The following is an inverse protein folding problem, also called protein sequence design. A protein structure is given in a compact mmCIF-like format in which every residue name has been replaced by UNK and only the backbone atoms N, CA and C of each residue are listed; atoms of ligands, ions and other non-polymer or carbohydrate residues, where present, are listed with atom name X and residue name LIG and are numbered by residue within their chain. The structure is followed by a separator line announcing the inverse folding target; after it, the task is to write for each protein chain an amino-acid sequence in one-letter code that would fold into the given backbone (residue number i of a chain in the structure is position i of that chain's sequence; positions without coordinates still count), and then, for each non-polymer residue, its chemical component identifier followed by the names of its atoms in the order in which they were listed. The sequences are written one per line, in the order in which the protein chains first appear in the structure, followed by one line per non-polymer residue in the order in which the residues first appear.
data_IF_965703082075
#
_entry.id   IF_965703082075
#
_cell.length_a   1.000
_cell.length_b   1.000
_cell.length_c   1.000
_cell.angle_alpha   90.00
_cell.angle_beta   90.00
_cell.angle_gamma   90.00
#
_symmetry.space_group_name_H-M   'P 1'
#
loop_
_entity.id
_entity.type
_entity.pdbx_description
1 polymer ?
#
# COMPACT_ATOMS: atom_id res chain seq x y z
N UNK A 1 -23.78 21.95 -30.23
CA UNK A 1 -22.88 21.61 -28.49
C UNK A 1 -23.25 22.29 -27.29
N UNK A 2 -23.35 22.30 -26.15
CA UNK A 2 -23.86 22.59 -24.96
C UNK A 2 -22.71 23.47 -24.69
N UNK A 3 -23.13 24.89 -24.54
CA UNK A 3 -21.88 25.72 -24.09
C UNK A 3 -22.11 25.21 -22.05
N UNK A 4 -20.86 25.67 -22.01
CA UNK A 4 -20.74 25.36 -20.36
C UNK A 4 -20.88 26.27 -19.56
N UNK A 5 -21.89 26.26 -18.72
CA UNK A 5 -22.84 26.77 -17.78
C UNK A 5 -21.69 28.02 -16.88
N UNK A 6 -21.13 27.07 -16.17
CA UNK A 6 -19.88 27.70 -15.13
C UNK A 6 -18.82 27.79 -15.98
N UNK A 7 -17.85 28.31 -16.34
CA UNK A 7 -16.89 28.11 -17.25
C UNK A 7 -15.33 28.48 -16.71
N UNK A 8 -15.98 29.19 -15.07
CA UNK A 8 -15.38 29.32 -13.91
C UNK A 8 -14.55 28.21 -13.10
N UNK A 9 -15.62 27.41 -12.53
CA UNK A 9 -15.40 26.05 -12.34
C UNK A 9 -14.46 25.11 -13.12
N UNK A 10 -14.53 25.29 -13.75
CA UNK A 10 -13.81 24.10 -14.65
C UNK A 10 -12.82 24.44 -15.04
N UNK A 11 -12.24 26.39 -15.49
CA UNK A 11 -11.20 26.75 -15.45
C UNK A 11 -10.24 26.40 -14.43
N UNK A 12 -10.80 26.59 -12.78
CA UNK A 12 -10.33 26.64 -11.79
C UNK A 12 -10.03 25.23 -11.10
N UNK A 13 -10.81 23.92 -10.99
CA UNK A 13 -10.52 22.80 -11.52
C UNK A 13 -9.20 22.06 -12.80
N UNK A 14 -9.52 22.48 -14.07
CA UNK A 14 -8.10 22.89 -14.78
C UNK A 14 -6.83 23.07 -14.02
N UNK A 15 -6.34 24.38 -13.84
CA UNK A 15 -5.72 24.77 -13.13
C UNK A 15 -5.15 24.33 -11.88
N UNK A 16 -6.14 23.90 -11.21
CA UNK A 16 -5.89 22.81 -9.76
C UNK A 16 -5.24 21.38 -10.24
N UNK A 17 -5.96 20.98 -11.09
CA UNK A 17 -5.25 20.13 -11.54
C UNK A 17 -3.73 19.50 -12.40
N UNK A 18 -3.68 20.14 -12.89
CA UNK A 18 -2.86 20.76 -13.94
C UNK A 18 -1.22 21.58 -13.85
N UNK A 19 -1.80 22.46 -13.16
CA UNK A 19 -1.08 23.29 -12.97
C UNK A 19 -0.23 23.71 -10.87
N UNK A 20 -1.18 23.65 -10.18
CA UNK A 20 -1.54 23.44 -9.03
C UNK A 20 -0.71 22.77 -8.18
N UNK A 21 -1.48 21.74 -8.38
CA UNK A 21 -1.29 20.35 -7.91
C UNK A 21 0.66 19.87 -8.22
N UNK A 22 0.57 19.97 -9.62
CA UNK A 22 2.22 18.77 -10.13
C UNK A 22 3.21 20.04 -9.89
N UNK A 23 3.30 21.18 -10.16
CA UNK A 23 4.06 22.41 -9.95
C UNK A 23 4.33 23.06 -8.56
N UNK A 24 3.25 23.54 -8.17
CA UNK A 24 3.28 24.63 -6.99
C UNK A 24 3.19 23.55 -5.04
N UNK A 25 2.26 22.00 -5.67
CA UNK A 25 2.52 21.40 -4.65
C UNK A 25 3.56 20.28 -4.57
N UNK A 26 3.61 19.99 -5.81
CA UNK A 26 4.97 18.62 -6.10
C UNK A 26 4.06 17.43 -6.03
N UNK A 27 3.10 17.58 -6.23
CA UNK A 27 2.27 16.49 -6.02
C UNK A 27 2.43 15.18 -6.87
N UNK A 28 2.47 14.08 -6.35
CA UNK A 28 2.55 12.95 -7.22
C UNK A 28 1.99 12.60 -8.63
N UNK A 29 2.11 11.90 -9.54
CA UNK A 29 1.30 11.88 -10.71
C UNK A 29 -0.27 11.25 -10.23
N UNK A 30 0.49 10.04 -9.21
CA UNK A 30 -0.76 9.20 -8.91
C UNK A 30 -2.11 9.98 -8.15
N UNK A 31 -1.32 11.01 -6.89
CA UNK A 31 -2.42 12.25 -5.97
C UNK A 31 -3.25 13.18 -7.20
N UNK A 32 -2.31 13.15 -7.80
CA UNK A 32 -3.16 14.01 -9.36
C UNK A 32 -4.22 13.42 -10.02
N UNK A 33 -4.02 11.75 -10.27
CA UNK A 33 -5.15 10.72 -10.34
C UNK A 33 -6.41 10.71 -9.72
N UNK A 34 -5.85 10.28 -8.33
CA UNK A 34 -6.33 10.49 -7.07
C UNK A 34 -7.71 11.38 -7.40
N UNK A 35 -7.30 12.61 -7.19
CA UNK A 35 -8.21 13.86 -7.34
C UNK A 35 -8.82 14.72 -8.18
N UNK A 36 -8.29 13.72 -9.79
CA UNK A 36 -9.30 13.86 -11.05
C UNK A 36 -10.00 12.90 -10.64
N UNK A 37 -9.90 11.42 -10.11
CA UNK A 37 -11.13 10.71 -10.28
C UNK A 37 -12.03 10.94 -8.94
N UNK A 38 -12.29 11.79 -7.60
CA UNK A 38 -12.68 12.31 -6.97
C UNK A 38 -13.42 13.42 -7.35
N UNK A 39 -13.20 14.27 -8.45
CA UNK A 39 -13.67 15.25 -8.80
C UNK A 39 -14.43 15.12 -10.32
N UNK A 40 -14.20 13.79 -11.01
CA UNK A 40 -15.21 12.98 -11.79
C UNK A 40 -16.33 12.55 -10.62
N UNK A 41 -16.11 11.61 -10.11
CA UNK A 41 -17.11 11.39 -9.40
C UNK A 41 -18.06 11.93 -8.92
N UNK A 42 -17.64 13.18 -8.04
CA UNK A 42 -18.77 14.50 -7.58
C UNK A 42 -19.31 15.06 -8.37
N UNK A 43 -18.64 15.35 -9.53
CA UNK A 43 -19.82 16.21 -10.67
C UNK A 43 -20.63 15.62 -11.37
N UNK A 44 -19.85 13.76 -11.42
CA UNK A 44 -21.43 13.69 -12.02
C UNK A 44 -22.13 12.79 -11.33
N UNK A 45 -21.84 12.54 -9.84
CA UNK A 45 -22.82 12.48 -8.64
C UNK A 45 -24.07 13.92 -8.60
N UNK A 46 -23.84 15.13 -8.77
CA UNK A 46 -24.29 16.68 -9.08
C UNK A 46 -25.05 16.66 -10.12
N UNK A 47 -24.21 16.13 -11.53
CA UNK A 47 -25.24 15.87 -12.64
C UNK A 47 -26.64 14.92 -12.51
N UNK A 48 -26.40 13.80 -11.73
CA UNK A 48 -27.25 12.69 -11.53
C UNK A 48 -28.27 12.61 -10.55
N UNK A 49 -28.21 13.35 -9.88
CA UNK A 49 -29.18 14.64 -8.51
C UNK A 49 -29.70 15.31 -9.18
N UNK A 50 -29.23 16.11 -10.09
CA UNK A 50 -29.70 17.07 -10.30
C UNK A 50 -30.48 17.40 -11.75
N UNK A 51 -30.21 15.94 -12.27
CA UNK A 51 -31.21 15.37 -13.42
C UNK A 51 -30.57 16.15 -14.83
N UNK A 52 -29.30 16.70 -14.23
CA UNK A 52 -28.43 17.62 -15.53
C UNK A 52 -27.15 17.31 -16.41
N UNK A 53 -27.04 18.23 -17.64
CA UNK A 53 -25.93 17.47 -17.79
C UNK A 53 -24.53 17.84 -17.29
N UNK A 54 -23.53 17.20 -17.15
CA UNK A 54 -21.97 18.04 -16.39
C UNK A 54 -21.76 19.10 -16.79
N UNK A 55 -21.99 19.63 -17.94
CA UNK A 55 -21.48 21.00 -18.51
C UNK A 55 -22.63 22.11 -17.51
N UNK A 56 -24.02 21.79 -17.31
CA UNK A 56 -24.59 22.59 -16.11
C UNK A 56 -24.11 22.57 -15.24
N UNK A 57 -23.32 21.95 -14.38
CA UNK A 57 -23.06 22.05 -13.20
C UNK A 57 -22.07 23.61 -12.65
N UNK A 58 -22.59 24.11 -11.75
CA UNK A 58 -22.21 25.25 -11.38
C UNK A 58 -21.04 25.19 -9.87
N UNK A 59 -20.50 26.13 -9.46
CA UNK A 59 -19.86 26.16 -8.12
C UNK A 59 -20.99 25.83 -7.15
N UNK A 60 -22.35 27.11 -7.37
CA UNK A 60 -23.27 26.82 -6.55
C UNK A 60 -24.01 25.66 -5.88
N UNK A 61 -24.30 24.57 -6.48
CA UNK A 61 -24.46 23.58 -6.56
C UNK A 61 -22.97 22.54 -5.56
N UNK A 62 -22.30 23.02 -5.26
CA UNK A 62 -21.35 22.46 -4.84
C UNK A 62 -21.05 23.03 -2.94
N UNK A 63 -22.46 22.37 -2.27
CA UNK A 63 -22.58 23.30 -1.06
C UNK A 63 -22.31 22.34 0.13
N UNK A 64 -21.98 22.32 1.52
CA UNK A 64 -21.81 21.64 2.48
C UNK A 64 -22.69 20.28 2.56
N UNK A 65 -24.34 21.04 2.63
CA UNK A 65 -25.54 19.39 2.06
C UNK A 65 -24.92 18.60 0.98
N UNK A 66 -24.38 19.26 -0.29
CA UNK A 66 -24.06 18.48 -1.47
C UNK A 66 -23.41 17.46 -1.23
N UNK A 67 -22.22 18.27 -0.70
CA UNK A 67 -20.65 17.36 -0.81
C UNK A 67 -20.85 15.87 0.49
N UNK A 68 -21.84 16.43 1.58
CA UNK A 68 -22.35 15.65 2.61
C UNK A 68 -23.04 13.94 1.88
N UNK A 69 -24.11 14.68 1.26
CA UNK A 69 -25.43 13.72 0.76
C UNK A 69 -24.13 12.59 -0.35
N UNK A 70 -23.13 13.44 -0.86
CA UNK A 70 -22.21 12.75 -1.96
C UNK A 70 -21.39 11.58 -1.50
N UNK A 71 -20.96 12.16 0.01
CA UNK A 71 -19.92 11.19 0.95
C UNK A 71 -20.68 9.94 1.72
N UNK A 72 -22.03 10.27 2.03
CA UNK A 72 -22.89 9.19 2.59
C UNK A 72 -23.38 8.18 1.28
N UNK A 73 -23.81 8.90 0.00
CA UNK A 73 -23.65 8.05 -1.09
C UNK A 73 -23.02 7.01 -1.50
N UNK A 74 -21.29 7.70 -1.03
CA UNK A 74 -20.36 6.58 -1.35
C UNK A 74 -20.16 5.80 -0.58
N UNK A 75 -20.31 5.92 0.87
CA UNK A 75 -20.52 4.59 1.81
C UNK A 75 -21.91 3.83 1.70
N UNK A 76 -22.97 4.21 1.36
CA UNK A 76 -24.08 3.47 1.92
C UNK A 76 -24.30 2.94 0.16
N UNK A 77 -24.50 3.46 -0.87
CA UNK A 77 -24.56 2.70 -1.84
C UNK A 77 -23.50 1.95 -2.89
N UNK A 78 -22.16 2.75 -2.54
CA UNK A 78 -20.79 2.37 -3.10
C UNK A 78 -20.12 1.11 -2.51
N UNK A 79 -20.53 1.48 -1.45
CA UNK A 79 -19.66 -0.06 0.05
C UNK A 79 -18.59 0.87 0.17
N UNK A 80 -18.33 1.74 0.10
CA UNK A 80 -17.25 2.73 0.00
C UNK A 80 -16.17 2.85 1.42
N UNK A 81 -15.54 2.17 1.80
CA UNK A 81 -14.81 2.54 3.52
C UNK A 81 -14.61 3.60 3.63
N UNK A 82 -13.95 4.09 5.26
CA UNK A 82 -14.02 4.92 5.45
C UNK A 82 -12.68 5.78 4.91
N UNK A 83 -11.39 5.17 4.34
CA UNK A 83 -10.03 5.46 4.18
C UNK A 83 -11.12 6.09 2.92
N UNK A 84 -11.37 5.35 1.42
CA UNK A 84 -11.98 6.18 0.34
C UNK A 84 -12.47 7.17 0.67
N UNK A 85 -13.53 7.45 1.49
CA UNK A 85 -14.35 8.28 1.81
C UNK A 85 -13.64 9.62 2.39
N UNK A 86 -12.88 9.49 3.23
CA UNK A 86 -11.99 10.32 3.83
C UNK A 86 -11.00 10.97 2.57
N UNK A 87 -10.19 9.84 2.00
CA UNK A 87 -9.59 10.53 0.72
C UNK A 87 -10.66 11.72 -0.22
N UNK A 88 -11.55 11.00 -0.33
CA UNK A 88 -12.78 12.00 -1.52
C UNK A 88 -12.72 13.40 -1.10
N UNK A 89 -13.38 13.24 0.63
CA UNK A 89 -13.50 14.81 1.02
C UNK A 89 -11.92 15.49 1.00
N UNK A 90 -11.14 14.25 1.19
CA UNK A 90 -9.07 15.67 0.99
C UNK A 90 -9.17 15.99 -0.22
N UNK A 91 -9.66 15.86 -1.30
CA UNK A 91 -9.58 16.05 -2.73
C UNK A 91 -10.51 17.00 -2.94
N UNK A 92 -11.49 17.10 -2.58
CA UNK A 92 -12.78 18.15 -2.43
C UNK A 92 -12.19 19.57 -1.67
N UNK A 93 -11.87 19.50 -0.63
CA UNK A 93 -11.41 20.69 0.35
C UNK A 93 -10.03 20.97 -0.42
N UNK A 94 -8.80 20.45 -0.70
CA UNK A 94 -7.70 20.46 -1.68
C UNK A 94 -8.42 21.48 -2.40
N UNK A 95 -8.77 21.48 -3.04
CA UNK A 95 -9.37 22.26 -4.37
C UNK A 95 -10.29 23.55 -3.81
N UNK A 96 -11.51 23.32 -3.05
CA UNK A 96 -11.81 24.56 -2.56
C UNK A 96 -11.28 25.43 -1.35
N UNK A 97 -9.90 24.80 -0.84
CA UNK A 97 -8.93 25.80 -0.44
C UNK A 97 -8.48 26.57 -1.47
N UNK A 98 -7.92 25.82 -2.66
CA UNK A 98 -7.18 26.32 -3.85
C UNK A 98 -8.20 27.45 -4.07
N UNK A 99 -9.34 26.85 -4.22
CA UNK A 99 -10.54 28.30 -4.88
C UNK A 99 -10.51 29.59 -4.23
N UNK A 100 -10.51 28.89 -3.08
CA UNK A 100 -11.16 30.76 -2.22
C UNK A 100 -9.53 31.45 -1.81
N UNK A 101 -8.47 30.76 -2.17
CA UNK A 101 -7.02 31.51 -2.67
C UNK A 101 -7.40 32.11 -3.62
N UNK A 102 -7.83 31.49 -4.82
CA UNK A 102 -7.81 32.47 -5.94
C UNK A 102 -9.12 33.20 -5.46
N UNK A 103 -9.88 33.29 -5.15
CA UNK A 103 -11.56 33.77 -5.53
C UNK A 103 -11.88 34.14 -3.87
N UNK A 104 -12.17 35.34 -2.91
CA UNK A 104 -12.76 35.49 -1.80
C UNK A 104 -13.84 35.21 -1.65
N UNK A 105 -14.96 34.73 -2.41
CA UNK A 105 -16.26 34.74 -2.59
C UNK A 105 -16.14 33.08 -1.94
N UNK A 106 -15.12 32.32 -2.20
CA UNK A 106 -15.76 30.75 -1.74
C UNK A 106 -14.72 30.35 -0.40
N UNK A 107 -14.62 31.78 -0.01
CA UNK A 107 -14.09 31.34 1.57
C UNK A 107 -15.35 30.81 2.98
N UNK A 108 -16.64 31.19 2.47
CA UNK A 108 -17.31 30.82 3.64
C UNK A 108 -17.72 29.55 3.03
N UNK A 109 -17.52 28.78 1.68
CA UNK A 109 -17.44 27.28 1.61
C UNK A 109 -16.24 26.44 2.17
N UNK A 110 -15.05 27.23 1.98
CA UNK A 110 -14.19 26.84 2.64
C UNK A 110 -14.50 25.83 4.09
N UNK A 111 -14.55 27.14 4.70
CA UNK A 111 -14.78 26.95 6.36
C UNK A 111 -15.90 25.97 6.67
N UNK A 112 -17.04 25.84 5.90
CA UNK A 112 -18.15 24.75 5.44
C UNK A 112 -18.07 23.37 5.82
N UNK A 113 -16.98 23.40 4.10
CA UNK A 113 -16.24 21.69 4.17
C UNK A 113 -15.48 21.56 5.41
N UNK A 114 -14.49 22.32 5.72
CA UNK A 114 -14.04 22.11 6.64
C UNK A 114 -14.59 21.32 7.78
N UNK A 115 -15.70 21.55 8.58
CA UNK A 115 -16.46 21.20 9.50
C UNK A 115 -17.37 19.85 9.08
N UNK A 116 -17.08 18.92 7.92
CA UNK A 116 -17.49 18.08 8.08
C UNK A 116 -16.21 16.83 8.42
N UNK A 117 -16.91 15.90 9.07
CA UNK A 117 -16.02 14.94 9.88
C UNK A 117 -15.02 13.68 9.55
N UNK A 118 -14.07 13.70 9.14
CA UNK A 118 -13.57 12.60 8.93
C UNK A 118 -14.24 11.14 9.69
N UNK A 119 -14.15 10.31 8.77
CA UNK A 119 -14.87 8.98 9.64
C UNK A 119 -13.59 8.46 10.00
N UNK A 120 -13.61 7.79 11.50
CA UNK A 120 -12.36 6.98 12.23
C UNK A 120 -12.30 5.89 11.66
N UNK A 121 -10.84 5.19 11.23
CA UNK A 121 -10.94 4.02 10.63
C UNK A 121 -10.55 2.86 12.01
N UNK A 122 -10.86 2.07 11.84
CA UNK A 122 -10.74 0.61 12.65
C UNK A 122 -9.05 0.79 13.06
N UNK A 123 -8.61 1.00 13.99
CA UNK A 123 -7.38 1.18 14.52
C UNK A 123 -6.30 -0.37 14.63
N UNK A 124 -7.24 -1.72 14.36
CA UNK A 124 -6.65 -2.84 14.79
C UNK A 124 -6.90 -3.67 13.39
N UNK A 125 -6.94 -3.59 12.18
CA UNK A 125 -6.74 -4.81 11.53
C UNK A 125 -5.79 -5.73 11.31
N UNK A 126 -5.80 -6.87 11.79
CA UNK A 126 -5.05 -8.33 11.69
C UNK A 126 -3.78 -7.78 10.36
N UNK A 127 -3.07 -7.83 10.62
CA UNK A 127 -2.13 -7.66 9.35
C UNK A 127 -2.21 -8.92 8.26
N UNK A 128 -2.79 -9.17 7.40
CA UNK A 128 -2.46 -10.24 6.50
C UNK A 128 -1.09 -10.58 6.55
N UNK A 129 -0.43 -11.71 6.60
CA UNK A 129 0.58 -12.35 5.90
C UNK A 129 0.37 -13.35 5.15
N UNK A 130 1.46 -13.95 4.31
CA UNK A 130 1.90 -15.02 3.73
C UNK A 130 2.57 -16.02 4.98
N UNK A 131 2.00 -17.28 4.56
CA UNK A 131 3.35 -18.58 5.48
C UNK A 131 4.34 -18.47 4.54
N UNK A 132 5.37 -19.23 5.34
CA UNK A 132 6.64 -19.71 4.42
C UNK A 132 6.21 -20.39 2.98
N UNK A 133 5.41 -21.40 3.69
CA UNK A 133 4.81 -22.16 2.46
C UNK A 133 4.44 -21.40 1.42
N UNK A 134 3.60 -20.31 1.71
CA UNK A 134 3.10 -19.76 0.69
C UNK A 134 3.92 -18.86 -0.27
N UNK A 135 4.75 -18.56 0.60
CA UNK A 135 5.84 -17.60 0.15
C UNK A 135 6.49 -18.54 -0.89
N UNK A 136 7.33 -19.89 -0.51
CA UNK A 136 7.71 -20.55 -1.43
C UNK A 136 7.37 -20.87 -2.51
N UNK A 137 5.72 -21.21 -2.53
CA UNK A 137 4.78 -21.63 -3.73
C UNK A 137 4.82 -20.94 -4.97
N UNK A 138 4.96 -19.75 -4.49
CA UNK A 138 4.23 -18.19 -5.08
C UNK A 138 6.17 -18.59 -5.56
N UNK A 139 7.02 -18.17 -5.33
CA UNK A 139 8.72 -18.05 -5.55
C UNK A 139 8.31 -19.29 -6.53
N UNK A 140 8.32 -20.33 -6.68
CA UNK A 140 8.40 -20.93 -7.46
C UNK A 140 7.71 -21.25 -8.34
N UNK A 141 6.10 -20.72 -8.55
CA UNK A 141 5.30 -21.21 -9.73
C UNK A 141 5.57 -20.53 -11.09
N UNK A 142 6.53 -19.02 -11.38
CA UNK A 142 6.78 -19.29 -12.38
C UNK A 142 8.07 -19.74 -13.08
N UNK A 143 7.72 -20.50 -14.20
CA UNK A 143 8.45 -21.11 -15.32
C UNK A 143 9.74 -20.50 -15.33
N UNK A 144 10.87 -20.57 -14.77
CA UNK A 144 12.33 -19.47 -14.92
C UNK A 144 12.72 -20.32 -16.62
N UNK A 145 12.09 -21.38 -16.91
CA UNK A 145 12.89 -22.22 -18.09
C UNK A 145 12.64 -21.01 -19.26
N UNK A 146 11.60 -20.53 -19.07
CA UNK A 146 10.82 -18.96 -19.67
C UNK A 146 11.23 -18.06 -19.70
N UNK A 147 12.15 -17.48 -20.96
CA UNK A 147 12.38 -15.96 -20.33
C UNK A 147 10.90 -14.85 -20.05
N UNK A 148 9.86 -15.15 -19.53
CA UNK A 148 8.85 -14.40 -19.05
C UNK A 148 8.68 -14.82 -17.72
N UNK A 149 9.00 -16.05 -17.38
CA UNK A 149 8.52 -16.65 -16.26
C UNK A 149 10.28 -16.46 -15.32
N UNK A 150 11.53 -15.98 -15.18
CA UNK A 150 12.24 -16.19 -15.19
C UNK A 150 12.38 -14.02 -14.67
N UNK A 151 11.73 -13.27 -15.54
CA UNK A 151 11.52 -11.96 -15.39
C UNK A 151 10.54 -12.11 -14.08
N UNK A 152 9.43 -12.68 -14.02
CA UNK A 152 7.85 -12.32 -13.17
C UNK A 152 8.38 -13.10 -12.18
N UNK A 153 9.43 -14.12 -11.89
CA UNK A 153 10.15 -14.79 -10.47
C UNK A 153 10.62 -13.65 -9.79
N UNK A 154 11.96 -12.99 -10.50
CA UNK A 154 12.52 -11.86 -9.93
C UNK A 154 11.75 -10.27 -9.50
N UNK A 155 10.52 -10.33 -10.29
CA UNK A 155 9.84 -9.05 -10.23
C UNK A 155 8.92 -9.45 -8.49
N UNK A 156 9.42 -10.37 -7.90
CA UNK A 156 8.91 -10.58 -6.57
C UNK A 156 9.56 -10.68 -5.73
N UNK A 157 10.42 -9.38 -5.96
CA UNK A 157 11.40 -9.12 -5.09
C UNK A 157 11.59 -9.43 -3.09
N UNK A 158 10.91 -10.29 -2.69
CA UNK A 158 10.85 -10.58 -1.34
C UNK A 158 11.82 -10.33 -0.38
N UNK A 159 12.74 -10.33 -0.28
CA UNK A 159 14.25 -10.13 0.21
C UNK A 159 14.15 -8.57 0.60
N UNK A 160 13.94 -7.77 -0.75
CA UNK A 160 13.95 -5.84 -0.11
C UNK A 160 12.47 -5.35 0.63
N UNK A 161 11.63 -6.27 0.56
CA UNK A 161 10.80 -5.64 0.94
C UNK A 161 10.12 -4.05 0.57
N UNK A 162 10.54 -4.31 -0.64
CA UNK A 162 10.60 -3.09 -1.59
C UNK A 162 8.92 -2.69 -1.76
N UNK A 163 8.71 -1.51 -2.25
CA UNK A 163 6.80 -1.09 -2.56
C UNK A 163 7.15 -1.65 -4.23
N UNK A 164 6.10 -1.92 -4.48
CA UNK A 164 5.65 -2.26 -6.09
C UNK A 164 6.62 -1.15 -6.86
N UNK A 165 6.32 0.25 -6.89
CA UNK A 165 6.56 1.05 -7.98
C UNK A 165 8.20 1.64 -7.46
N UNK A 166 8.78 1.17 -6.06
CA UNK A 166 10.46 1.22 -5.71
C UNK A 166 11.11 0.59 -6.74
N UNK A 167 10.70 -1.25 -6.92
CA UNK A 167 11.02 -2.40 -7.47
C UNK A 167 11.01 -2.08 -8.64
N UNK A 168 9.97 -1.12 -9.40
CA UNK A 168 9.93 -1.40 -10.55
C UNK A 168 10.61 -0.31 -11.47
N UNK A 169 10.84 0.66 -10.69
CA UNK A 169 11.81 1.86 -10.65
C UNK A 169 13.18 1.81 -10.31
N UNK A 170 13.52 0.30 -10.20
CA UNK A 170 15.34 0.35 -10.06
C UNK A 170 15.90 0.31 -11.49
N UNK A 171 16.77 0.93 -11.67
CA UNK A 171 17.79 0.69 -12.62
C UNK A 171 19.22 -0.04 -12.74
N UNK A 172 19.69 -0.32 -13.60
CA UNK A 172 20.40 -1.38 -13.54
C UNK A 172 21.72 -0.72 -12.66
N UNK A 173 22.23 0.18 -12.71
CA UNK A 173 23.01 1.36 -11.98
C UNK A 173 22.96 1.18 -10.34
N UNK A 174 21.19 1.20 -9.93
CA UNK A 174 20.89 1.03 -8.42
C UNK A 174 21.56 -0.41 -7.96
N UNK A 175 22.32 -1.81 -8.61
CA UNK A 175 21.99 -2.43 -8.07
C UNK A 175 24.03 -2.34 -7.95
N UNK A 176 24.49 -3.15 -7.01
CA UNK A 176 25.88 -2.72 -6.61
C UNK A 176 26.04 -4.46 -6.13
N UNK A 177 26.95 -5.08 -6.84
CA UNK A 177 26.55 -6.53 -6.93
C UNK A 177 28.50 -6.89 -6.87
N UNK A 178 28.77 -6.53 -5.42
CA UNK A 178 30.33 -6.61 -4.98
C UNK A 178 30.20 -7.86 -3.69
N UNK A 179 31.41 -7.70 -3.02
CA UNK A 179 31.73 -8.49 -1.57
C UNK A 179 30.30 -8.26 -0.48
N UNK A 180 29.45 -7.55 -0.92
CA UNK A 180 28.34 -6.94 0.28
C UNK A 180 27.18 -6.56 -0.96
N UNK A 181 26.25 -7.31 -2.02
CA UNK A 181 25.44 -7.41 -2.87
C UNK A 181 24.35 -5.97 -2.60
N UNK A 182 24.05 -5.15 -2.89
CA UNK A 182 22.75 -4.20 -2.34
C UNK A 182 22.17 -3.98 -3.75
N UNK A 183 20.81 -3.48 -3.14
CA UNK A 183 19.98 -2.76 -3.79
C UNK A 183 19.45 -0.96 -3.19
N UNK A 184 19.75 0.02 -4.30
CA UNK A 184 19.19 1.36 -3.98
C UNK A 184 18.05 1.50 -4.39
N UNK A 185 17.05 1.94 -3.37
CA UNK A 185 15.66 1.91 -3.44
C UNK A 185 15.20 3.46 -3.59
N UNK A 186 14.69 4.14 -4.52
CA UNK A 186 14.07 5.32 -4.18
C UNK A 186 12.42 5.63 -3.83
N UNK A 187 12.59 6.15 -2.98
CA UNK A 187 11.18 6.16 -2.28
C UNK A 187 10.25 7.36 -2.20
N UNK A 188 9.05 7.80 -2.05
CA UNK A 188 8.72 8.58 -2.21
C UNK A 188 9.06 9.77 -1.56
N UNK A 189 9.07 10.99 -2.15
CA UNK A 189 9.66 12.08 -1.37
C UNK A 189 11.50 11.98 -1.37
N UNK A 190 12.15 11.84 -2.85
CA UNK A 190 13.35 11.28 -2.67
C UNK A 190 14.10 11.19 -1.45
N UNK A 191 13.37 10.05 -0.70
CA UNK A 191 14.15 9.19 -0.11
C UNK A 191 14.33 7.78 -0.21
N UNK A 192 16.02 7.88 0.02
CA UNK A 192 16.77 6.82 -0.84
C UNK A 192 16.87 5.57 0.34
N UNK A 193 17.35 4.55 0.54
CA UNK A 193 17.88 3.55 1.03
C UNK A 193 18.41 2.40 0.72
N UNK A 194 19.50 1.76 0.90
CA UNK A 194 20.28 0.39 0.45
C UNK A 194 19.72 -0.76 1.43
N UNK A 195 19.34 -1.64 0.52
CA UNK A 195 19.41 -3.15 1.10
C UNK A 195 19.70 -3.62 0.67
N UNK A 196 20.36 -4.94 1.24
CA UNK A 196 21.33 -5.93 1.17
C UNK A 196 20.23 -6.73 0.43
N UNK A 197 20.91 -7.78 -0.82
CA UNK A 197 20.33 -8.94 -1.28
C UNK A 197 21.18 -10.13 -0.99
N UNK A 198 20.20 -11.25 -0.41
CA UNK A 198 20.46 -12.87 -0.16
C UNK A 198 20.96 -12.95 -1.43
N UNK A 199 21.62 -14.60 -1.08
CA UNK A 199 22.71 -15.07 -2.39
C UNK A 199 21.70 -15.45 -3.46
N UNK A 200 20.18 -16.32 -3.01
CA UNK A 200 19.50 -16.24 -4.31
C UNK A 200 19.19 -15.36 -5.19
N UNK A 201 18.82 -14.26 -4.46
CA UNK A 201 18.49 -13.25 -5.41
C UNK A 201 19.42 -12.73 -6.51
N UNK A 202 20.76 -12.72 -5.91
CA UNK A 202 21.58 -12.23 -6.42
C UNK A 202 22.17 -13.45 -7.67
N UNK A 203 21.84 -14.54 -7.43
CA UNK A 203 21.86 -15.98 -8.35
C UNK A 203 20.83 -15.29 -9.55
N UNK A 204 19.62 -15.23 -8.90
CA UNK A 204 18.91 -15.04 -9.84
C UNK A 204 18.86 -13.51 -11.28
N UNK A 205 19.21 -12.60 -10.32
CA UNK A 205 19.60 -11.22 -10.78
C UNK A 205 20.96 -11.24 -12.08
N UNK A 206 21.78 -12.29 -11.41
CA UNK A 206 22.89 -12.82 -12.95
C UNK A 206 22.18 -13.51 -13.95
N UNK A 207 21.05 -14.64 -13.58
CA UNK A 207 20.18 -15.11 -14.55
C UNK A 207 19.83 -14.24 -15.67
N UNK A 208 18.83 -13.34 -15.03
CA UNK A 208 18.22 -12.19 -14.93
C UNK A 208 18.70 -11.10 -16.69
N UNK A 209 19.92 -10.75 -15.76
CA UNK A 209 21.01 -9.61 -16.58
C UNK A 209 21.33 -10.53 -18.02
N UNK A 210 21.98 -12.11 -17.71
CA UNK A 210 22.35 -12.51 -18.65
C UNK A 210 21.11 -12.96 -19.83
N UNK A 211 19.91 -12.81 -19.23
CA UNK A 211 18.55 -13.01 -20.55
C UNK A 211 18.16 -11.59 -21.41
N UNK A 212 18.02 -10.68 -20.27
CA UNK A 212 17.23 -9.20 -20.60
C UNK A 212 18.16 -8.18 -21.02
N UNK A 213 19.59 -8.49 -20.56
CA UNK A 213 20.30 -7.18 -20.42
C UNK A 213 21.62 -7.63 -21.21
N UNK A 214 21.87 -8.40 -22.39
CA UNK A 214 22.86 -8.90 -22.28
C UNK A 214 23.72 -7.41 -23.42
N UNK A 215 24.95 -7.74 -22.81
CA UNK A 215 25.75 -6.67 -22.65
C UNK A 215 25.40 -5.07 -22.65
N UNK A 216 24.62 -5.29 -21.74
CA UNK A 216 24.93 -4.38 -20.55
C UNK A 216 25.92 -4.28 -19.33
N UNK A 217 26.35 -3.03 -19.05
CA UNK A 217 27.17 -3.58 -17.72
C UNK A 217 26.89 -3.16 -16.44
N UNK A 218 26.76 -2.88 -15.17
CA UNK A 218 26.38 -3.05 -14.23
C UNK A 218 26.41 -1.05 -13.62
N UNK A 219 26.82 -0.66 -14.54
CA UNK A 219 26.56 1.16 -14.89
C UNK A 219 25.94 1.28 -15.16
N UNK A 220 24.89 0.82 -16.09
CA UNK A 220 23.93 1.05 -17.41
C UNK A 220 22.74 1.51 -16.22
N UNK A 221 22.10 2.91 -16.68
CA UNK A 221 21.24 4.00 -16.54
C UNK A 221 19.55 2.97 -17.08
N UNK A 222 19.50 1.99 -17.57
CA UNK A 222 18.59 1.40 -18.20
C UNK A 222 17.61 0.44 -16.61
N UNK A 223 16.25 0.69 -17.08
CA UNK A 223 15.40 0.13 -16.26
C UNK A 223 15.82 -1.37 -16.14
N UNK A 224 15.96 -1.75 -15.08
CA UNK A 224 15.99 -3.40 -14.51
C UNK A 224 14.61 -4.02 -15.07
N UNK A 225 13.39 -3.43 -15.20
CA UNK A 225 12.19 -3.73 -15.27
C UNK A 225 11.82 -3.39 -16.43
N UNK A 226 11.70 -3.82 -17.62
CA UNK A 226 10.96 -2.84 -18.85
C UNK A 226 9.90 -4.00 -19.24
N UNK A 227 9.22 -3.26 -20.52
CA UNK A 227 8.36 -3.54 -21.45
C UNK A 227 9.12 -3.13 -22.72
N UNK A 228 9.47 -3.97 -23.80
CA UNK A 228 9.73 -3.59 -25.18
C UNK A 228 8.28 -3.57 -26.01
N UNK A 229 7.99 -2.25 -26.69
CA UNK A 229 7.30 -1.92 -27.75
C UNK A 229 7.65 -1.19 -29.03
N UNK A 230 7.71 -2.19 -30.02
CA UNK A 230 8.05 -1.74 -31.40
C UNK A 230 9.84 -1.19 -31.18
N UNK A 231 10.52 -1.91 -30.56
CA UNK A 231 12.20 -1.63 -30.00
C UNK A 231 12.21 -0.45 -29.31
N UNK A 232 11.60 -0.07 -28.14
CA UNK A 232 11.51 0.78 -27.51
C UNK A 232 11.09 0.61 -26.50
N UNK A 233 12.51 0.05 -25.30
CA UNK A 233 12.19 -0.26 -23.62
C UNK A 233 11.77 0.95 -22.54
N UNK A 234 10.76 0.88 -21.83
CA UNK A 234 9.95 1.71 -21.51
C UNK A 234 9.36 1.09 -19.52
N UNK A 235 9.71 1.33 -18.19
CA UNK A 235 9.15 0.69 -17.28
C UNK A 235 7.98 0.17 -17.08
N UNK A 236 8.54 -1.05 -16.44
CA UNK A 236 6.80 -1.86 -16.69
C UNK A 236 5.90 -0.95 -15.55
N UNK A 237 4.95 -0.84 -15.41
CA UNK A 237 3.49 -0.56 -15.28
C UNK A 237 3.72 -1.41 -13.83
N UNK A 238 3.10 -0.35 -13.17
CA UNK A 238 2.02 -1.04 -11.57
C UNK A 238 0.80 -2.09 -11.77
N UNK A 239 0.16 -1.82 -13.01
CA UNK A 239 -0.79 -2.61 -13.85
C UNK A 239 -0.86 -4.30 -13.77
N UNK A 240 0.75 -4.17 -14.36
CA UNK A 240 1.00 -5.47 -15.70
C UNK A 240 1.99 -6.19 -13.96
N UNK A 241 2.76 -5.76 -12.89
CA UNK A 241 2.99 -6.71 -11.97
C UNK A 241 2.26 -7.31 -11.32
N UNK A 242 0.84 -6.20 -11.06
CA UNK A 242 0.11 -6.82 -9.90
C UNK A 242 -0.70 -7.64 -10.85
N UNK A 243 -1.20 -7.99 -12.11
CA UNK A 243 -1.69 -8.91 -12.94
C UNK A 243 -0.66 -10.02 -12.95
N UNK A 244 0.60 -10.30 -12.67
CA UNK A 244 1.59 -11.04 -13.27
C UNK A 244 1.49 -11.82 -11.90
N UNK A 245 1.62 -10.85 -10.81
CA UNK A 245 1.48 -11.53 -8.72
C UNK A 245 0.00 -12.61 -9.33
N UNK A 246 -0.85 -12.30 -9.01
CA UNK A 246 -1.81 -12.47 -9.21
C UNK A 246 -2.06 -14.17 -10.45
N UNK A 247 -1.99 -13.80 -11.06
CA UNK A 247 -1.78 -15.11 -12.08
C UNK A 247 -0.85 -16.30 -11.34
N UNK A 248 0.34 -16.33 -11.11
CA UNK A 248 0.70 -16.23 -10.11
C UNK A 248 0.50 -17.38 -9.04
N UNK A 249 -0.05 -16.52 -8.21
CA UNK A 249 -0.82 -17.08 -6.61
C UNK A 249 -2.10 -17.91 -7.05
N UNK A 250 -2.58 -17.84 -8.49
CA UNK A 250 -4.18 -18.84 -8.80
C UNK A 250 -3.03 -20.42 -9.47
N UNK A 251 -1.91 -20.40 -9.65
CA UNK A 251 -1.41 -21.56 -9.84
C UNK A 251 -0.36 -21.97 -8.55
N UNK A 252 -0.16 -21.28 -7.78
CA UNK A 252 0.94 -21.57 -6.53
C UNK A 252 -0.40 -22.23 -5.47
N UNK A 253 -1.59 -21.50 -5.78
CA UNK A 253 -3.09 -22.05 -4.71
C UNK A 253 -3.07 -23.77 -5.35
N UNK A 254 -2.83 -23.80 -6.47
CA UNK A 254 -2.93 -25.49 -6.64
C UNK A 254 -2.10 -26.53 -5.95
N UNK A 255 -0.70 -26.04 -5.38
CA UNK A 255 0.20 -26.52 -5.01
C UNK A 255 -0.05 -26.49 -3.31
N UNK A 256 -0.27 -25.30 -3.01
CA UNK A 256 -0.43 -24.31 -1.54
C UNK A 256 -1.09 -24.10 -1.68
N UNK A 257 -2.58 -24.49 -0.59
CA UNK A 257 -3.88 -23.73 -0.53
C UNK A 257 -3.97 -22.97 0.44
N UNK A 258 -2.55 -22.74 1.05
CA UNK A 258 -2.19 -21.66 2.17
C UNK A 258 -2.18 -20.24 1.00
N UNK A 259 -1.92 -20.17 -0.05
CA UNK A 259 -1.76 -18.98 -0.48
C UNK A 259 -3.14 -18.47 -1.21
N UNK A 260 -3.19 -17.07 -0.25
CA UNK A 260 -4.34 -15.98 -0.37
C UNK A 260 -5.31 -15.95 -1.67
N UNK A 261 -6.28 -15.61 -1.35
CA UNK A 261 -7.10 -15.85 -2.90
C UNK A 261 -6.68 -14.42 -3.15
N UNK A 262 -6.25 -13.38 -2.62
CA UNK A 262 -5.68 -12.12 -3.48
C UNK A 262 -4.34 -11.89 -2.86
N UNK A 263 -3.49 -12.43 -3.82
CA UNK A 263 -2.47 -11.76 -3.51
C UNK A 263 -1.91 -10.57 -4.39
N UNK A 264 -1.29 -9.21 -3.50
CA UNK A 264 -1.10 -7.85 -4.20
C UNK A 264 0.54 -7.66 -3.23
N UNK A 265 0.94 -6.45 -4.42
CA UNK A 265 2.30 -6.13 -3.58
C UNK A 265 2.51 -5.80 -2.31
N UNK A 266 1.73 -5.19 -1.46
CA UNK A 266 1.32 -4.81 -0.37
C UNK A 266 1.68 -6.04 1.00
N UNK A 267 0.73 -7.26 0.23
CA UNK A 267 0.90 -8.46 0.85
C UNK A 267 2.25 -8.91 0.76
N UNK A 268 2.81 -8.71 -0.02
CA UNK A 268 4.81 -9.66 -0.15
C UNK A 268 5.38 -8.15 1.17
N UNK A 269 5.54 -7.12 0.98
CA UNK A 269 5.93 -6.37 1.83
C UNK A 269 5.48 -6.61 3.67
N UNK A 270 4.10 -7.01 3.46
CA UNK A 270 3.33 -7.34 4.87
C UNK A 270 4.15 -8.77 5.29
N UNK A 271 4.57 -9.58 4.52
CA UNK A 271 4.93 -10.75 4.74
C UNK A 271 5.78 -10.82 4.95
N UNK A 272 7.29 -9.85 4.00
CA UNK A 272 8.44 -10.12 4.25
C UNK A 272 8.80 -9.41 5.57
N UNK A 273 8.27 -8.04 6.24
CA UNK A 273 8.25 -7.44 7.42
C UNK A 273 7.43 -8.61 8.88
N UNK A 274 6.79 -9.28 8.68
CA UNK A 274 6.37 -10.47 9.22
C UNK A 274 7.25 -11.29 9.06
N UNK A 275 8.06 -12.27 8.49
CA UNK A 275 8.67 -13.17 8.64
C UNK A 275 9.91 -12.42 9.59
N UNK A 276 10.47 -11.23 8.89
CA UNK A 276 11.34 -10.40 9.73
C UNK A 276 11.36 -10.37 10.97
N UNK A 277 10.51 -10.28 11.00
CA UNK A 277 10.14 -9.96 12.82
C UNK A 277 10.12 -11.25 13.47
N UNK A 278 9.21 -12.60 13.33
CA UNK A 278 9.47 -13.73 13.70
C UNK A 278 10.70 -14.07 14.13
N UNK A 279 11.68 -14.02 12.71
CA UNK A 279 13.17 -14.20 13.05
C UNK A 279 13.78 -13.66 13.84
N UNK A 280 13.70 -12.27 14.67
CA UNK A 280 14.04 -11.91 15.93
C UNK A 280 15.01 -10.42 15.34
N UNK A 281 14.56 -9.82 14.07
CA UNK A 281 14.65 -8.71 13.85
C UNK A 281 14.43 -8.05 14.51
N UNK A 282 14.99 -7.33 14.67
CA UNK A 282 14.65 -5.31 15.69
C UNK A 282 13.92 -4.48 14.85
N UNK A 283 12.72 -4.07 15.72
CA UNK A 283 11.19 -2.97 14.78
C UNK A 283 12.00 -1.88 14.28
N UNK A 284 12.93 -1.12 14.71
CA UNK A 284 13.68 -0.66 14.39
C UNK A 284 14.26 -0.99 12.84
N UNK A 285 15.05 -2.01 12.89
CA UNK A 285 15.99 -2.65 11.40
C UNK A 285 14.78 -2.76 10.46
N UNK A 286 13.62 -3.41 11.00
CA UNK A 286 13.00 -3.99 10.11
C UNK A 286 11.96 -2.00 9.30
N UNK A 287 11.50 -1.21 10.12
CA UNK A 287 11.41 0.19 9.91
C UNK A 287 12.34 0.96 8.79
N UNK A 288 14.05 0.53 9.07
CA UNK A 288 14.61 1.43 8.42
C UNK A 288 14.94 0.38 6.95
N UNK A 289 14.64 -0.50 7.07
CA UNK A 289 14.66 -1.61 5.94
C UNK A 289 13.49 -1.73 4.77
N UNK A 290 12.26 -1.19 5.36
CA UNK A 290 11.00 -0.69 4.53
C UNK A 290 11.19 0.51 4.53
N UNK A 291 12.21 1.56 4.74
CA UNK A 291 11.52 3.02 4.92
C UNK A 291 10.51 3.49 5.55
N UNK A 292 9.97 3.01 6.22
CA UNK A 292 9.33 3.71 7.19
C UNK A 292 9.44 5.46 7.82
N UNK A 293 8.55 6.43 7.69
CA UNK A 293 8.60 7.56 8.34
C UNK A 293 8.65 7.57 9.49
N UNK A 294 8.05 6.56 10.05
CA UNK A 294 7.35 6.53 11.46
C UNK A 294 7.52 5.26 11.91
N UNK A 295 8.04 4.96 12.78
CA UNK A 295 8.58 3.47 12.96
C UNK A 295 6.99 2.99 14.10
N UNK A 296 5.93 4.10 13.93
CA UNK A 296 4.45 3.32 14.69
C UNK A 296 3.94 2.39 13.50
N UNK A 297 3.96 3.21 12.31
CA UNK A 297 3.52 2.21 11.26
C UNK A 297 4.44 0.63 10.75
N UNK A 298 5.21 0.57 12.20
CA UNK A 298 5.98 -0.83 11.95
C UNK A 298 5.74 -1.34 13.06
N UNK A 299 5.06 -0.30 14.09
CA UNK A 299 4.31 -1.54 15.85
C UNK A 299 3.06 -2.30 15.31
N UNK A 300 2.45 -2.47 14.21
CA UNK A 300 1.64 -3.08 12.80
C UNK A 300 2.22 -4.94 13.66
N UNK A 301 3.20 -4.67 12.96
CA UNK A 301 4.09 -5.99 13.31
C UNK A 301 4.69 -6.68 14.24
N UNK A 302 4.60 -5.91 15.20
CA UNK A 302 4.57 -6.25 17.16
C UNK A 302 3.07 -6.39 17.57
N UNK A 303 2.28 -6.06 17.11
CA UNK A 303 1.12 -5.87 17.68
C UNK A 303 0.21 -7.84 16.86
N UNK A 304 0.72 -7.84 15.65
CA UNK A 304 0.23 -8.73 15.28
C UNK A 304 0.94 -10.58 15.62
N UNK A 305 1.94 -10.68 16.19
CA UNK A 305 2.75 -11.45 16.40
C UNK A 305 2.52 -11.20 18.30
N UNK A 306 1.46 -12.60 18.53
CA UNK A 306 1.33 -13.09 19.49
C UNK A 306 2.62 -14.09 20.15
N UNK A 307 2.80 -15.13 19.32
CA UNK A 307 3.84 -15.78 19.70
C UNK A 307 5.09 -15.30 19.68
N UNK A 308 6.00 -14.44 19.31
CA UNK A 308 6.85 -13.47 19.86
C UNK A 308 6.88 -12.69 21.00
N UNK A 309 5.65 -12.36 21.36
CA UNK A 309 5.25 -11.71 22.70
C UNK A 309 5.52 -12.64 23.80
N UNK A 310 4.99 -13.86 23.50
CA UNK A 310 4.55 -15.19 24.60
C UNK A 310 6.23 -15.63 24.90
N UNK A 311 6.86 -15.51 23.65
CA UNK A 311 8.23 -16.18 24.10
C UNK A 311 9.33 -14.97 24.27
N UNK A 312 9.05 -12.98 24.12
CA UNK A 312 9.69 -12.59 24.88
C UNK A 312 9.31 -12.19 26.16
N UNK A 313 8.36 -12.72 26.50
CA UNK A 313 7.64 -12.79 27.99
C UNK A 313 8.60 -13.47 28.98
N UNK A 314 8.64 -15.35 28.10
CA UNK A 314 9.07 -16.28 28.80
C UNK A 314 10.67 -16.35 28.97
N UNK A 315 10.89 -15.61 28.01
CA UNK A 315 12.68 -15.21 27.74
C UNK A 315 12.97 -14.08 29.42
N UNK A 316 11.81 -12.94 29.54
CA UNK A 316 12.01 -12.38 30.15
C UNK A 316 11.78 -12.66 31.89
N UNK A 317 10.73 -13.62 32.05
CA UNK A 317 10.60 -13.90 33.38
C UNK A 317 11.75 -15.22 33.62
N UNK A 318 12.59 -15.49 32.87
CA UNK A 318 13.55 -16.37 33.46
C UNK A 318 12.93 -17.96 33.90
N UNK A 319 13.52 -18.75 34.34
CA UNK A 319 12.99 -20.28 34.46
C UNK A 319 12.48 -20.62 35.75
N UNK A 320 11.69 -19.32 36.58
CA UNK A 320 11.27 -19.00 37.37
C UNK A 320 9.63 -19.27 37.51
N UNK A 321 9.31 -20.00 36.27
CA UNK A 321 7.88 -20.45 36.59
C UNK A 321 8.02 -21.82 36.41
N UNK A 322 7.97 -22.81 37.53
CA UNK A 322 8.09 -24.54 37.56
C UNK A 322 7.10 -24.48 36.82
N UNK A 323 7.10 -25.44 35.76
CA UNK A 323 5.71 -25.97 35.57
C UNK A 323 4.99 -26.81 36.37
N UNK A 324 4.26 -26.18 36.64
CA UNK A 324 3.06 -26.57 37.26
C UNK A 324 2.11 -27.20 36.75
N UNK A 325 2.06 -28.55 36.97
CA UNK A 325 1.37 -29.51 36.01
C UNK A 325 -0.27 -28.83 36.90
N UNK A 326 -1.44 -28.99 36.14
CA UNK A 326 -2.39 -28.51 36.22
C UNK A 326 -2.83 -29.42 37.54
N UNK A 327 -2.87 -28.68 38.70
CA UNK A 327 -3.57 -29.04 40.08
C UNK A 327 -5.31 -28.86 39.40
N UNK A 328 -5.61 -30.18 39.29
CA UNK A 328 -6.72 -30.45 39.48
C UNK A 328 -7.19 -30.31 40.78
N UNK A 329 -8.09 -29.41 41.09
CA UNK A 329 -8.74 -28.89 42.32
C UNK A 329 -9.80 -29.75 42.54
N UNK A 330 -10.06 -31.07 43.13
CA UNK A 330 -11.62 -31.86 43.24
C UNK A 330 -11.63 -31.14 44.89
N UNK A 331 -12.98 -30.43 44.61
CA UNK A 331 -13.75 -29.84 45.79
C UNK A 331 -14.09 -31.14 46.87
N UNK A 332 -13.38 -31.16 47.85
CA UNK A 332 -13.99 -32.38 48.82
C UNK A 332 -14.50 -32.04 49.70
N UNK A 333 -14.54 -30.72 49.61
CA UNK A 333 -15.64 -30.01 51.28
C UNK A 333 -16.28 -28.89 50.63
N UNK A 334 -17.64 -28.96 51.56
CA UNK A 334 -18.40 -27.86 51.54
C UNK A 334 -17.78 -26.57 51.63
N UNK A 335 -17.14 -26.30 52.50
CA UNK A 335 -16.18 -25.21 52.80
C UNK A 335 -15.57 -24.80 51.80
N UNK A 336 -14.68 -25.36 51.48
CA UNK A 336 -13.84 -24.82 50.28
C UNK A 336 -14.86 -24.18 48.75
N UNK A 337 -15.90 -24.78 49.03
CA UNK A 337 -16.92 -25.10 47.49
C UNK A 337 -17.37 -23.61 48.28
N UNK A 338 -18.07 -23.05 49.63
CA UNK A 338 -18.11 -21.44 49.73
C UNK A 338 -17.13 -20.51 49.53
N UNK A 339 -16.15 -21.04 50.09
CA UNK A 339 -14.87 -20.03 49.57
C UNK A 339 -14.87 -19.78 48.84
N UNK A 340 -14.49 -20.71 47.71
CA UNK A 340 -14.15 -20.68 46.13
C UNK A 340 -15.59 -19.56 45.34
N UNK A 341 -16.52 -20.42 45.55
CA UNK A 341 -18.11 -19.57 44.88
C UNK A 341 -18.59 -18.00 45.90
N UNK A 342 -17.85 -17.73 46.69
CA UNK A 342 -18.60 -16.01 47.55
C UNK A 342 -19.48 -16.72 48.19
N UNK A 343 -19.79 -17.75 48.98
CA UNK A 343 -21.20 -17.83 49.24
C UNK A 343 -21.14 -18.40 50.89
#
# INVERSE_FOLDING_TARGET
MGKVKDEQLFCLLRDFLLIYLPNQRRSSGNTVKAYRTAWNQLLKYISEQKKISMMSVTFEMISYEMVTAYLDWLSEEKGAGPATRNNRLAAIRAFITYASACRPEYISLSSELAAIKIQKRERFREVDYMSEAAVKALLEAPDTSTKMGLRDQFLMIYDTGARNQEALDVKICDLRIDKTPTVTLHGKGDKIRVVPLMKDTVKHLHNYMAVFHKGETWLSSEWLFYVERKGTRSAMCDDTARLRIQKYAELAREVCPDVPERVHPHLWRHTRAMHLSQHGMDLTLISQWLGHKQVETTLIYAYADTEAKRKAIEKAMGAEFPDTEPVNYTVSDEETLKRLYGL
#
